data_IF_446061854670
#
_entry.id   IF_446061854670
#
_cell.length_a   1.000
_cell.length_b   1.000
_cell.length_c   1.000
_cell.angle_alpha   90.00
_cell.angle_beta   90.00
_cell.angle_gamma   90.00
#
_symmetry.space_group_name_H-M   'P 1'
#
loop_
_entity.id
_entity.type
_entity.pdbx_description
1 polymer ?
#
# COMPACT_ATOMS: atom_id res chain seq x y z
N UNK A 1 -25.34 25.19 -16.64
CA UNK A 1 -26.84 25.09 -15.45
C UNK A 1 -27.64 24.41 -14.97
N UNK A 2 -27.69 24.89 -13.23
CA UNK A 2 -28.77 23.62 -12.68
C UNK A 2 -30.00 23.79 -12.70
N UNK A 3 -30.54 23.26 -13.16
CA UNK A 3 -32.32 22.84 -13.24
C UNK A 3 -32.54 22.18 -12.62
N UNK A 4 -33.38 22.93 -11.56
CA UNK A 4 -33.97 21.71 -10.32
C UNK A 4 -35.34 21.35 -10.54
N UNK A 5 -35.38 19.67 -10.37
CA UNK A 5 -36.81 19.21 -10.90
C UNK A 5 -37.48 20.09 -9.68
N UNK A 6 -38.97 20.39 -9.99
CA UNK A 6 -40.33 20.99 -9.27
C UNK A 6 -41.65 19.86 -8.70
N UNK A 7 -42.60 20.51 -8.42
CA UNK A 7 -43.52 19.45 -8.18
C UNK A 7 -44.35 19.26 -9.67
N UNK A 8 -44.38 20.20 -10.64
CA UNK A 8 -44.79 19.36 -11.42
C UNK A 8 -44.95 18.85 -12.47
N UNK A 9 -43.65 17.68 -12.26
CA UNK A 9 -42.79 16.88 -12.79
C UNK A 9 -44.03 15.75 -11.98
N UNK A 10 -44.22 14.62 -13.22
CA UNK A 10 -45.14 13.23 -12.59
C UNK A 10 -44.15 12.45 -12.06
N UNK A 11 -45.27 11.66 -10.79
CA UNK A 11 -43.56 10.93 -10.12
C UNK A 11 -42.88 9.41 -11.40
N UNK A 12 -43.66 9.09 -11.86
CA UNK A 12 -43.26 8.00 -12.83
C UNK A 12 -41.92 9.07 -13.86
N UNK A 13 -41.99 10.42 -14.01
CA UNK A 13 -40.96 11.18 -14.72
C UNK A 13 -39.40 10.99 -14.15
N UNK A 14 -40.01 11.28 -12.81
CA UNK A 14 -38.75 11.33 -11.91
C UNK A 14 -38.58 9.95 -11.41
N UNK A 15 -39.18 8.96 -11.67
CA UNK A 15 -38.42 7.81 -11.22
C UNK A 15 -37.47 7.02 -12.22
N UNK A 16 -38.46 7.71 -13.94
CA UNK A 16 -37.21 7.70 -14.98
C UNK A 16 -35.93 8.29 -15.05
N UNK A 17 -36.16 9.54 -14.58
CA UNK A 17 -34.60 10.61 -14.20
C UNK A 17 -34.07 9.47 -13.42
N UNK A 18 -34.26 9.24 -12.45
CA UNK A 18 -33.30 8.37 -11.37
C UNK A 18 -32.86 7.41 -11.60
N UNK A 19 -33.68 6.35 -13.02
CA UNK A 19 -32.83 5.44 -13.58
C UNK A 19 -31.81 5.40 -14.72
N UNK A 20 -32.20 6.72 -15.11
CA UNK A 20 -30.65 7.63 -15.74
C UNK A 20 -29.99 7.41 -15.62
N UNK A 21 -29.80 8.37 -14.07
CA UNK A 21 -28.71 8.75 -13.35
C UNK A 21 -28.13 7.51 -12.31
N UNK A 22 -28.44 6.19 -12.30
CA UNK A 22 -27.86 5.23 -11.77
C UNK A 22 -28.21 5.80 -9.98
N UNK A 23 -29.18 6.37 -10.12
CA UNK A 23 -29.73 6.43 -8.24
C UNK A 23 -30.32 5.74 -7.97
N UNK A 24 -30.17 4.92 -6.49
CA UNK A 24 -30.50 3.62 -5.89
C UNK A 24 -31.08 4.33 -4.69
N UNK A 25 -32.51 3.52 -4.41
CA UNK A 25 -32.87 3.05 -3.19
C UNK A 25 -34.33 4.55 -3.42
N UNK A 26 -34.67 4.81 -4.30
CA UNK A 26 -35.80 5.59 -4.84
C UNK A 26 -37.03 4.68 -4.81
N UNK A 27 -37.41 3.77 -5.26
CA UNK A 27 -38.39 2.86 -5.23
C UNK A 27 -39.49 2.73 -4.03
N UNK A 28 -39.48 3.38 -2.65
CA UNK A 28 -40.30 3.78 -1.73
C UNK A 28 -40.33 4.66 -1.35
N UNK A 29 -39.45 5.66 -2.05
CA UNK A 29 -39.96 7.70 -2.02
C UNK A 29 -41.26 8.08 -2.32
N UNK A 30 -41.51 8.69 -1.68
CA UNK A 30 -42.75 9.64 -2.13
C UNK A 30 -42.36 10.78 -2.80
N UNK A 31 -43.55 11.65 -3.52
CA UNK A 31 -42.86 12.42 -4.73
C UNK A 31 -41.99 13.49 -4.60
N UNK A 32 -42.29 14.06 -2.99
CA UNK A 32 -41.18 15.17 -2.78
C UNK A 32 -39.95 14.86 -2.33
N UNK A 33 -39.84 13.25 -1.95
CA UNK A 33 -38.36 12.84 -1.51
C UNK A 33 -37.66 12.59 -2.47
N UNK A 34 -38.27 12.45 -3.84
CA UNK A 34 -38.14 12.19 -5.13
C UNK A 34 -37.38 13.27 -5.56
N UNK A 35 -37.76 14.87 -5.56
CA UNK A 35 -37.61 15.82 -5.86
C UNK A 35 -35.99 15.97 -5.16
N UNK A 36 -36.33 15.93 -4.04
CA UNK A 36 -35.27 16.50 -2.72
C UNK A 36 -33.93 15.65 -3.38
N UNK A 37 -34.24 14.44 -3.38
CA UNK A 37 -32.43 13.64 -3.46
C UNK A 37 -32.63 13.65 -5.27
N UNK A 38 -32.97 14.20 -5.69
CA UNK A 38 -32.70 14.48 -7.81
C UNK A 38 -32.00 15.96 -7.36
N UNK A 39 -32.40 16.45 -7.04
CA UNK A 39 -31.99 18.14 -6.72
C UNK A 39 -30.47 17.87 -5.92
N UNK A 40 -30.64 17.30 -4.61
CA UNK A 40 -29.15 17.52 -3.63
C UNK A 40 -28.31 16.67 -4.68
N UNK A 41 -28.67 15.23 -5.21
CA UNK A 41 -27.75 14.73 -5.72
C UNK A 41 -27.53 15.45 -7.50
N UNK A 42 -28.20 16.17 -7.76
CA UNK A 42 -27.84 17.01 -9.45
C UNK A 42 -26.64 18.79 -8.76
N UNK A 43 -26.98 19.00 -7.28
CA UNK A 43 -26.28 19.97 -6.29
C UNK A 43 -24.94 19.62 -6.08
N UNK A 44 -25.21 18.22 -5.73
CA UNK A 44 -23.47 17.53 -5.40
C UNK A 44 -22.67 17.52 -6.71
N UNK A 45 -23.31 17.07 -7.65
CA UNK A 45 -22.93 16.80 -9.21
C UNK A 45 -21.86 17.96 -9.47
N UNK A 46 -22.80 19.13 -9.56
CA UNK A 46 -22.21 20.54 -9.93
C UNK A 46 -21.38 20.74 -9.62
N UNK A 47 -21.85 21.06 -7.79
CA UNK A 47 -20.81 21.67 -6.95
C UNK A 47 -19.25 20.97 -7.01
N UNK A 48 -19.28 19.74 -7.41
CA UNK A 48 -18.34 18.63 -7.36
C UNK A 48 -17.79 18.94 -8.88
N UNK A 49 -18.40 19.28 -9.83
CA UNK A 49 -17.78 20.23 -11.22
C UNK A 49 -17.22 21.11 -11.07
N UNK A 50 -18.03 22.04 -10.81
CA UNK A 50 -17.04 23.41 -10.61
C UNK A 50 -16.06 23.49 -9.79
N UNK A 51 -16.07 22.80 -8.47
CA UNK A 51 -14.81 22.30 -7.86
C UNK A 51 -13.73 21.80 -8.32
N UNK A 52 -13.99 20.82 -9.08
CA UNK A 52 -13.29 19.61 -10.02
C UNK A 52 -12.86 20.88 -11.38
N UNK A 53 -13.86 22.13 -11.56
CA UNK A 53 -12.78 23.37 -12.34
C UNK A 53 -12.06 23.80 -12.24
N UNK A 54 -12.29 24.32 -11.15
CA UNK A 54 -11.51 25.27 -10.43
C UNK A 54 -10.18 25.15 -9.92
N UNK A 55 -9.91 23.59 -9.12
CA UNK A 55 -9.04 22.98 -9.48
C UNK A 55 -8.34 22.85 -10.41
N UNK A 56 -9.06 21.98 -11.58
CA UNK A 56 -8.18 22.06 -13.01
C UNK A 56 -7.68 22.94 -13.69
N UNK A 57 -8.06 24.47 -13.65
CA UNK A 57 -7.26 26.15 -13.21
C UNK A 57 -6.31 26.18 -12.65
N UNK A 58 -6.01 25.55 -11.61
CA UNK A 58 -4.72 26.05 -10.61
C UNK A 58 -3.97 25.03 -11.02
N UNK A 59 -4.64 23.69 -11.32
CA UNK A 59 -3.75 22.73 -11.11
C UNK A 59 -3.05 22.03 -12.92
N UNK A 60 -2.76 22.87 -13.86
CA UNK A 60 -2.66 22.45 -14.95
C UNK A 60 -1.76 21.00 -15.32
N UNK A 61 -0.78 20.81 -14.51
CA UNK A 61 -0.18 19.76 -14.10
C UNK A 61 -0.90 18.43 -13.85
N UNK A 62 -2.03 18.78 -12.40
CA UNK A 62 -2.57 17.26 -12.01
C UNK A 62 -3.17 16.70 -12.45
N UNK A 63 -3.65 17.22 -14.07
CA UNK A 63 -4.70 16.19 -14.84
C UNK A 63 -4.08 15.31 -15.77
N UNK A 64 -2.50 15.17 -15.60
CA UNK A 64 -1.61 14.79 -16.15
C UNK A 64 -1.12 13.22 -15.14
N UNK A 65 -1.53 11.48 -15.55
CA UNK A 65 -1.55 10.69 -14.61
C UNK A 65 0.23 10.69 -14.77
N UNK A 66 0.62 10.42 -13.26
CA UNK A 66 1.77 10.73 -13.01
C UNK A 66 2.49 9.29 -14.08
N UNK A 67 1.78 8.26 -13.84
CA UNK A 67 2.52 6.76 -14.26
C UNK A 67 2.68 7.10 -15.78
N UNK A 68 1.49 7.55 -16.79
CA UNK A 68 1.37 6.99 -18.06
C UNK A 68 1.49 8.36 -18.77
N UNK A 69 2.01 8.91 -18.35
CA UNK A 69 2.15 10.68 -18.86
C UNK A 69 0.88 11.46 -19.68
N UNK A 70 -0.06 10.32 -19.33
CA UNK A 70 -1.46 10.83 -19.99
C UNK A 70 -2.09 11.48 -19.98
N UNK A 71 -3.19 12.21 -20.71
CA UNK A 71 -4.87 12.68 -19.62
C UNK A 71 -5.30 11.68 -18.69
N UNK A 72 -5.32 12.27 -17.61
CA UNK A 72 -6.26 11.11 -16.22
C UNK A 72 -7.68 10.73 -16.80
N UNK A 73 -7.84 9.35 -16.46
CA UNK A 73 -8.72 8.49 -17.13
C UNK A 73 -9.72 8.22 -15.73
N UNK A 74 -11.04 8.33 -15.74
CA UNK A 74 -11.25 8.05 -14.68
C UNK A 74 -12.18 6.77 -14.62
N UNK A 75 -12.39 5.50 -13.50
CA UNK A 75 -11.99 5.82 -12.15
C UNK A 75 -10.88 6.15 -12.16
N UNK A 76 -10.52 7.02 -10.78
CA UNK A 76 -9.09 7.47 -10.57
C UNK A 76 -8.88 7.50 -8.88
N UNK A 77 -7.79 7.37 -8.22
CA UNK A 77 -7.29 6.54 -6.96
C UNK A 77 -6.16 8.07 -7.10
N UNK A 78 -6.27 8.54 -5.30
CA UNK A 78 -5.67 9.64 -5.00
C UNK A 78 -4.85 9.39 -3.76
N UNK A 79 -3.32 9.79 -3.55
CA UNK A 79 -2.83 9.81 -2.91
C UNK A 79 -2.28 10.82 -2.33
N UNK A 80 -2.28 10.92 -0.77
CA UNK A 80 -2.07 12.09 -0.38
C UNK A 80 -0.69 12.41 0.13
N UNK A 81 0.46 13.83 -0.20
CA UNK A 81 1.27 13.73 0.32
C UNK A 81 1.71 14.83 0.27
N UNK A 82 2.24 15.59 1.69
CA UNK A 82 2.41 17.10 1.58
C UNK A 82 1.42 17.51 1.80
N UNK A 83 0.61 17.52 1.86
CA UNK A 83 -0.54 18.12 1.67
C UNK A 83 -1.18 18.53 0.30
N UNK A 84 -0.51 18.12 -0.76
CA UNK A 84 -1.04 17.88 -2.16
C UNK A 84 -1.21 16.37 -2.20
N UNK A 85 -2.59 15.99 -2.96
CA UNK A 85 -3.30 14.91 -3.55
C UNK A 85 -2.37 14.78 -4.52
N UNK A 86 -2.24 13.50 -5.15
CA UNK A 86 -1.64 13.29 -6.63
C UNK A 86 -2.52 12.29 -7.26
N UNK A 87 -2.99 12.31 -7.92
CA UNK A 87 -4.16 11.23 -9.07
C UNK A 87 -3.76 10.47 -10.12
N UNK A 88 -4.32 9.15 -10.02
CA UNK A 88 -3.45 8.33 -11.14
C UNK A 88 -5.14 7.39 -11.63
N UNK A 89 -4.56 7.01 -12.53
CA UNK A 89 -5.58 6.64 -13.64
C UNK A 89 -5.62 4.96 -13.15
N UNK A 90 -6.89 4.64 -12.63
CA UNK A 90 -7.12 3.58 -11.60
C UNK A 90 -6.89 2.30 -12.25
N UNK A 91 -6.46 2.12 -13.65
CA UNK A 91 -5.91 1.30 -14.65
C UNK A 91 -4.33 1.12 -14.44
N UNK A 92 -3.60 2.39 -14.55
CA UNK A 92 -2.40 2.48 -15.15
C UNK A 92 -2.16 1.81 -13.94
N UNK A 93 -2.40 2.37 -12.35
CA UNK A 93 -1.94 2.02 -11.28
C UNK A 93 -1.84 0.71 -10.92
N UNK A 94 -3.23 -0.14 -11.31
CA UNK A 94 -2.99 -1.59 -10.97
C UNK A 94 -2.35 -2.33 -11.87
N UNK A 95 -2.07 -1.98 -12.83
CA UNK A 95 -0.82 -2.47 -13.86
C UNK A 95 0.32 -2.33 -13.10
N UNK A 96 1.01 -1.05 -12.88
CA UNK A 96 2.59 -0.71 -11.89
C UNK A 96 2.32 -1.60 -10.96
N UNK A 97 1.14 -1.94 -9.63
CA UNK A 97 1.02 -2.44 -8.83
C UNK A 97 1.36 -4.13 -9.30
N UNK A 98 1.21 -4.57 -10.27
CA UNK A 98 1.02 -5.73 -10.55
C UNK A 98 2.46 -5.90 -11.06
N UNK A 99 2.99 -5.48 -11.89
CA UNK A 99 4.11 -4.88 -12.34
C UNK A 99 5.37 -5.16 -11.34
N UNK A 100 5.09 -4.38 -10.55
CA UNK A 100 6.20 -4.67 -9.26
C UNK A 100 6.49 -5.52 -8.67
N UNK A 101 8.26 -5.83 -8.12
CA UNK A 101 8.66 -7.22 -8.15
C UNK A 101 8.54 -7.50 -6.81
N UNK A 102 8.30 -6.86 -5.60
CA UNK A 102 8.63 -7.16 -4.30
C UNK A 102 7.57 -6.48 -3.36
N UNK A 103 7.57 -4.97 -3.21
CA UNK A 103 6.56 -4.24 -2.84
C UNK A 103 5.50 -3.28 -3.68
N UNK A 104 4.47 -3.48 -2.47
CA UNK A 104 2.89 -2.62 -3.14
C UNK A 104 3.49 -1.08 -2.98
N UNK A 105 4.16 -0.25 -3.84
CA UNK A 105 4.75 0.92 -3.36
C UNK A 105 4.09 2.00 -4.42
N UNK A 106 4.07 2.97 -3.71
CA UNK A 106 3.85 4.24 -4.51
C UNK A 106 4.34 4.29 -6.05
N UNK A 107 4.05 4.47 -7.19
CA UNK A 107 5.33 4.90 -7.95
C UNK A 107 5.95 6.29 -7.93
N UNK A 108 5.13 7.17 -6.91
CA UNK A 108 5.59 8.62 -6.93
C UNK A 108 6.59 8.51 -5.75
N UNK A 109 6.05 8.33 -4.78
CA UNK A 109 6.75 8.72 -2.79
C UNK A 109 7.59 7.44 -3.15
N UNK A 110 7.19 6.37 -3.89
CA UNK A 110 8.29 5.16 -3.39
C UNK A 110 8.10 4.50 -2.18
N UNK A 111 7.01 4.96 -1.56
CA UNK A 111 6.96 4.81 0.31
C UNK A 111 5.41 3.80 -0.61
N UNK A 112 5.88 2.78 1.09
CA UNK A 112 4.61 1.44 0.72
C UNK A 112 3.04 2.28 1.26
N UNK A 113 2.09 1.21 0.04
CA UNK A 113 1.09 1.69 0.31
C UNK A 113 0.27 1.04 1.27
N UNK A 114 -0.49 1.34 2.20
CA UNK A 114 -0.97 0.52 3.33
C UNK A 114 -1.64 -0.57 3.19
N UNK A 115 -2.41 -1.68 3.95
CA UNK A 115 -3.06 -2.82 3.40
C UNK A 115 -4.57 -2.02 3.21
N UNK A 116 -4.92 -0.96 4.31
CA UNK A 116 -6.18 -0.62 3.81
C UNK A 116 -6.50 0.13 2.56
N UNK A 117 -5.21 1.14 2.06
CA UNK A 117 -5.46 1.84 0.93
C UNK A 117 -5.51 0.83 -0.21
N UNK A 118 -4.45 -0.50 -0.26
CA UNK A 118 -4.33 -1.53 -0.89
C UNK A 118 -6.28 -2.12 -1.13
N UNK A 119 -6.80 -2.12 -0.26
CA UNK A 119 -8.04 -3.08 0.04
C UNK A 119 -9.14 -1.86 -0.50
N UNK A 120 -9.15 -0.49 -0.25
CA UNK A 120 -9.60 0.34 -1.15
C UNK A 120 -9.42 0.42 -2.76
N UNK A 121 -8.38 0.30 -3.32
CA UNK A 121 -8.02 0.08 -4.40
C UNK A 121 -9.09 -1.45 -4.85
N UNK A 122 -8.47 -2.52 -4.39
CA UNK A 122 -9.53 -4.16 -4.18
C UNK A 122 -11.47 -3.59 -4.78
N UNK A 123 -11.45 -3.13 -3.69
CA UNK A 123 -12.40 -2.35 -3.70
C UNK A 123 -13.40 -1.60 -5.05
N UNK A 124 -12.54 -0.46 -5.72
CA UNK A 124 -12.33 0.36 -6.98
C UNK A 124 -12.48 -0.65 -8.04
N UNK A 125 -11.58 -1.32 -8.02
CA UNK A 125 -11.32 -2.31 -9.13
C UNK A 125 -12.65 -3.22 -9.56
N UNK A 126 -13.24 -3.82 -8.21
CA UNK A 126 -14.49 -4.65 -8.03
C UNK A 126 -15.84 -3.95 -8.02
N UNK A 127 -15.99 -2.57 -7.92
CA UNK A 127 -16.37 -1.96 -8.59
C UNK A 127 -17.14 -1.41 -10.00
N UNK A 128 -15.89 -0.83 -10.62
CA UNK A 128 -15.64 -0.69 -11.85
C UNK A 128 -15.42 -1.65 -12.63
N UNK A 129 -15.60 -2.86 -12.44
CA UNK A 129 -15.14 -4.20 -13.18
C UNK A 129 -13.92 -4.19 -13.54
N UNK A 130 -13.07 -3.62 -13.63
CA UNK A 130 -11.50 -3.20 -13.91
C UNK A 130 -10.95 -4.98 -14.13
N UNK A 131 -11.48 -5.58 -14.51
CA UNK A 131 -11.29 -7.20 -14.16
C UNK A 131 -9.87 -7.12 -15.34
N UNK A 132 -9.63 -6.99 -15.64
CA UNK A 132 -7.93 -7.38 -17.21
C UNK A 132 -7.17 -7.64 -16.60
N UNK A 133 -7.10 -6.60 -15.48
CA UNK A 133 -5.52 -6.28 -14.31
C UNK A 133 -5.24 -6.57 -13.32
N UNK A 134 -6.23 -7.39 -12.77
CA UNK A 134 -6.01 -7.59 -11.51
C UNK A 134 -5.64 -8.75 -11.15
N UNK A 135 -4.24 -9.09 -10.10
CA UNK A 135 -3.98 -10.64 -9.76
C UNK A 135 -3.88 -10.34 -8.37
N UNK A 136 -5.03 -10.88 -7.82
CA UNK A 136 -5.22 -10.87 -6.04
C UNK A 136 -4.12 -11.75 -5.74
N UNK A 137 -4.21 -12.76 -6.31
CA UNK A 137 -2.43 -14.22 -5.58
C UNK A 137 -1.50 -13.31 -5.49
N UNK A 138 -0.71 -12.88 -6.74
CA UNK A 138 0.26 -11.98 -7.00
C UNK A 138 0.26 -10.76 -5.47
N UNK A 139 -0.47 -10.00 -5.20
CA UNK A 139 -0.64 -9.00 -4.32
C UNK A 139 -0.48 -9.82 -2.95
N UNK A 140 -1.91 -10.79 -2.58
CA UNK A 140 -0.88 -11.57 -1.15
C UNK A 140 -0.17 -12.21 -0.89
N UNK A 141 0.61 -12.53 -2.49
CA UNK A 141 2.15 -13.00 -2.06
C UNK A 141 3.00 -12.62 -1.63
N UNK A 142 2.80 -11.00 -2.26
CA UNK A 142 3.82 -9.88 -1.64
C UNK A 142 3.43 -9.38 -0.07
N UNK A 143 2.36 -9.34 0.01
CA UNK A 143 1.65 -8.62 1.75
C UNK A 143 2.48 -9.62 2.59
N UNK A 144 2.82 -11.11 2.17
CA UNK A 144 2.67 -12.14 3.10
C UNK A 144 4.11 -12.45 3.15
N UNK A 145 4.75 -12.17 2.03
CA UNK A 145 6.14 -12.94 1.86
C UNK A 145 6.65 -11.56 2.79
N UNK A 146 6.37 -10.00 2.21
CA UNK A 146 6.86 -9.04 3.54
C UNK A 146 6.44 -8.68 5.08
N UNK A 147 5.24 -9.64 5.03
CA UNK A 147 5.51 -9.77 6.51
C UNK A 147 6.27 -10.60 7.81
N UNK A 148 6.20 -12.47 6.73
CA UNK A 148 7.33 -12.75 7.02
C UNK A 148 9.13 -12.70 6.98
N UNK A 149 9.31 -11.76 6.01
CA UNK A 149 10.46 -11.26 6.01
C UNK A 149 10.30 -10.05 7.23
N UNK A 150 9.67 -9.22 7.69
CA UNK A 150 9.50 -8.24 8.91
C UNK A 150 9.66 -9.12 10.42
N UNK A 151 8.44 -10.43 10.11
CA UNK A 151 9.02 -11.35 11.67
C UNK A 151 10.28 -12.06 11.52
N UNK A 152 10.80 -12.38 10.73
CA UNK A 152 12.10 -13.00 10.74
C UNK A 152 13.18 -12.11 11.32
N UNK A 153 13.28 -10.78 10.47
CA UNK A 153 13.74 -9.52 11.01
C UNK A 153 13.53 -9.09 12.68
N UNK A 154 12.05 -8.81 12.83
CA UNK A 154 11.50 -8.65 14.55
C UNK A 154 12.57 -9.56 15.37
N UNK A 155 12.40 -10.81 15.19
CA UNK A 155 13.27 -12.21 15.84
C UNK A 155 14.58 -12.17 15.82
N UNK A 156 14.91 -11.31 14.91
CA UNK A 156 16.71 -10.92 15.23
C UNK A 156 16.71 -10.02 15.91
N UNK A 157 15.95 -9.26 15.17
CA UNK A 157 16.32 -7.58 16.23
C UNK A 157 15.96 -7.83 17.78
N UNK A 158 15.42 -9.11 17.99
CA UNK A 158 14.97 -9.14 19.81
C UNK A 158 16.38 -10.07 20.43
N UNK A 159 17.08 -10.67 19.51
CA UNK A 159 18.01 -11.69 19.56
C UNK A 159 19.08 -10.74 19.60
N UNK A 160 19.60 -9.45 18.78
CA UNK A 160 20.41 -8.17 18.88
C UNK A 160 19.93 -7.49 20.20
N UNK A 161 18.95 -7.39 20.57
CA UNK A 161 18.57 -6.87 21.43
C UNK A 161 19.60 -7.21 23.06
N UNK A 162 19.12 -8.74 23.10
CA UNK A 162 19.43 -9.59 24.20
C UNK A 162 20.93 -9.58 24.12
N UNK A 163 21.59 -9.89 22.94
CA UNK A 163 23.03 -9.57 23.14
C UNK A 163 23.81 -7.66 23.75
N UNK A 164 22.94 -7.28 23.18
CA UNK A 164 23.65 -5.85 24.20
C UNK A 164 22.45 -5.53 25.68
N UNK A 165 21.95 -6.36 26.00
CA UNK A 165 21.42 -6.58 27.65
C UNK A 165 22.27 -6.82 28.10
N UNK A 166 23.09 -7.60 28.13
CA UNK A 166 23.70 -9.13 28.77
C UNK A 166 25.36 -8.23 28.87
N UNK A 167 25.81 -7.90 30.18
CA UNK A 167 26.92 -7.05 30.38
C UNK A 167 28.43 -7.81 30.15
N UNK A 168 28.43 -9.50 29.97
CA UNK A 168 29.22 -10.47 29.74
C UNK A 168 28.81 -11.59 29.07
N UNK A 169 29.32 -10.95 27.48
CA UNK A 169 29.33 -12.22 26.39
C UNK A 169 29.93 -13.45 26.85
N UNK A 170 30.11 -14.21 27.48
CA UNK A 170 30.25 -15.17 27.81
C UNK A 170 30.55 -16.48 26.04
N UNK A 171 30.97 -17.43 26.18
CA UNK A 171 31.28 -18.48 25.33
C UNK A 171 30.18 -19.38 25.32
N UNK A 172 29.95 -19.84 26.75
CA UNK A 172 28.60 -20.51 26.84
C UNK A 172 26.93 -19.97 26.51
N UNK A 173 27.48 -18.40 26.67
CA UNK A 173 25.91 -18.01 26.38
C UNK A 173 25.75 -17.86 25.10
N UNK A 174 27.17 -17.55 24.36
CA UNK A 174 26.92 -17.20 22.59
C UNK A 174 26.03 -18.53 21.96
N UNK A 175 27.01 -19.54 22.41
CA UNK A 175 27.25 -21.08 21.75
C UNK A 175 25.53 -21.45 22.36
N UNK A 176 24.78 -21.48 23.55
CA UNK A 176 24.08 -21.89 23.68
C UNK A 176 22.53 -21.15 23.84
N UNK A 177 22.67 -19.93 23.42
CA UNK A 177 21.36 -19.13 23.30
C UNK A 177 21.37 -18.26 22.38
N UNK A 178 22.39 -17.75 21.85
CA UNK A 178 22.27 -16.53 20.40
C UNK A 178 22.81 -17.60 19.35
N UNK A 179 23.62 -18.50 19.18
CA UNK A 179 23.91 -18.89 17.96
C UNK A 179 22.60 -19.82 17.14
N UNK A 180 22.31 -20.74 18.16
CA UNK A 180 21.22 -21.58 17.68
C UNK A 180 19.86 -20.70 16.85
N UNK A 181 19.71 -19.45 17.65
CA UNK A 181 18.38 -18.34 17.57
C UNK A 181 18.83 -18.16 15.96
N UNK A 182 20.29 -17.53 16.04
CA UNK A 182 20.88 -16.78 14.66
C UNK A 182 20.66 -17.81 13.50
N UNK A 183 21.34 -19.11 13.53
CA UNK A 183 21.07 -20.15 12.53
C UNK A 183 19.81 -20.63 11.76
N UNK A 184 19.36 -20.29 12.86
CA UNK A 184 17.47 -20.63 12.74
C UNK A 184 17.03 -19.58 11.96
N UNK A 185 16.77 -18.73 11.92
CA UNK A 185 16.34 -17.36 11.62
C UNK A 185 17.22 -16.99 10.26
N UNK A 186 18.71 -16.55 10.49
CA UNK A 186 19.40 -16.78 9.06
C UNK A 186 19.02 -17.99 7.80
N UNK A 187 18.46 -18.85 8.75
CA UNK A 187 18.31 -19.87 7.38
C UNK A 187 16.93 -19.82 6.50
N UNK A 188 16.02 -19.09 7.27
CA UNK A 188 14.43 -18.89 6.75
C UNK A 188 15.01 -17.36 5.80
N UNK A 189 15.73 -16.18 6.16
CA UNK A 189 16.00 -15.49 5.92
C UNK A 189 16.63 -15.63 4.12
N UNK A 190 17.48 -16.86 4.08
CA UNK A 190 18.71 -17.40 2.97
C UNK A 190 17.84 -17.80 2.28
N UNK A 191 16.93 -18.60 2.81
CA UNK A 191 15.96 -19.49 1.85
C UNK A 191 14.56 -18.89 1.07
N UNK A 192 14.31 -17.55 1.92
CA UNK A 192 12.94 -16.95 1.29
C UNK A 192 13.48 -16.20 1.01
N UNK A 193 14.46 -14.72 1.58
CA UNK A 193 14.91 -13.37 1.26
C UNK A 193 16.36 -13.28 1.42
N UNK A 194 16.96 -13.95 0.32
CA UNK A 194 18.07 -14.14 -0.37
C UNK A 194 18.90 -12.50 -0.78
N UNK A 195 17.77 -11.90 -1.28
CA UNK A 195 18.41 -10.83 -1.88
C UNK A 195 18.31 -9.57 -1.04
N UNK A 196 18.04 -9.57 0.26
CA UNK A 196 17.91 -8.77 1.64
C UNK A 196 19.00 -9.11 2.52
N UNK A 197 19.48 -10.34 2.52
CA UNK A 197 20.30 -10.92 3.64
C UNK A 197 21.66 -10.28 3.72
N UNK A 198 22.43 -10.16 2.54
CA UNK A 198 23.47 -9.74 2.50
C UNK A 198 23.35 -8.41 3.52
N UNK A 199 22.29 -7.06 3.44
CA UNK A 199 22.17 -6.36 4.03
C UNK A 199 21.96 -6.22 5.51
N UNK A 200 21.17 -7.32 5.90
CA UNK A 200 20.64 -7.46 7.25
C UNK A 200 22.03 -7.83 7.54
N UNK A 201 22.64 -8.89 7.21
CA UNK A 201 24.02 -9.69 8.20
C UNK A 201 24.78 -8.69 8.13
N UNK A 202 24.94 -7.40 7.25
CA UNK A 202 26.54 -6.46 7.02
C UNK A 202 25.71 -5.57 8.40
N UNK A 203 24.40 -5.32 8.47
CA UNK A 203 23.95 -4.59 9.59
C UNK A 203 24.24 -4.85 10.90
N UNK A 204 23.62 -6.06 10.88
CA UNK A 204 23.96 -6.60 11.86
C UNK A 204 25.89 -7.14 12.73
N UNK A 205 26.66 -7.10 11.58
CA UNK A 205 27.97 -7.17 11.95
C UNK A 205 28.39 -5.90 12.49
N UNK A 206 27.60 -4.67 12.02
CA UNK A 206 28.20 -3.38 11.98
C UNK A 206 27.26 -2.90 13.65
N UNK A 207 26.58 -3.31 13.58
CA UNK A 207 25.51 -3.44 15.07
C UNK A 207 26.63 -4.04 15.97
N UNK A 208 26.49 -5.16 16.01
CA UNK A 208 27.57 -5.72 17.26
C UNK A 208 28.69 -5.31 17.29
N UNK A 209 29.66 -4.95 16.61
CA UNK A 209 30.68 -4.27 16.56
C UNK A 209 31.19 -3.46 17.70
N UNK A 210 29.87 -2.73 17.67
CA UNK A 210 29.67 -1.51 19.17
C UNK A 210 29.66 -2.32 20.35
N UNK A 211 29.42 -3.55 20.72
CA UNK A 211 29.45 -3.95 21.84
C UNK A 211 30.97 -4.02 22.63
N UNK A 212 30.57 -4.26 23.82
CA UNK A 212 31.64 -3.96 24.43
C UNK A 212 32.80 -5.25 24.77
N UNK A 213 32.00 -6.36 24.90
CA UNK A 213 33.25 -7.36 25.11
C UNK A 213 33.54 -7.74 23.88
N UNK A 214 34.83 -8.52 24.27
CA UNK A 214 35.70 -9.15 23.18
C UNK A 214 35.12 -10.51 22.04
N UNK A 215 34.69 -11.45 23.11
CA UNK A 215 33.86 -12.54 22.25
C UNK A 215 32.71 -12.31 21.36
N UNK A 216 32.37 -10.77 21.10
CA UNK A 216 31.37 -10.40 20.04
C UNK A 216 32.01 -11.00 18.58
N UNK A 217 33.48 -10.98 18.88
CA UNK A 217 34.08 -11.92 17.67
C UNK A 217 33.54 -13.24 17.12
N UNK A 218 32.97 -14.46 18.13
CA UNK A 218 32.85 -15.18 17.72
C UNK A 218 31.18 -14.97 16.36
N UNK A 219 30.75 -14.26 17.04
CA UNK A 219 29.09 -13.24 16.58
C UNK A 219 29.40 -13.09 15.49
N UNK A 220 30.39 -12.22 14.86
CA UNK A 220 30.95 -11.35 14.04
C UNK A 220 31.28 -12.22 12.53
N UNK A 221 32.33 -13.31 12.95
CA UNK A 221 32.91 -14.45 12.60
C UNK A 221 31.69 -15.51 11.94
N UNK A 222 30.71 -16.16 12.92
CA UNK A 222 29.67 -16.84 12.19
C UNK A 222 28.86 -15.97 11.04
N UNK A 223 28.64 -14.51 11.23
CA UNK A 223 27.53 -13.85 10.35
C UNK A 223 28.51 -13.75 8.81
N UNK A 224 30.23 -13.69 8.64
CA UNK A 224 30.58 -13.58 7.81
C UNK A 224 30.62 -14.79 7.48
N UNK A 225 31.20 -15.89 7.69
CA UNK A 225 30.98 -17.34 7.25
C UNK A 225 29.92 -17.63 6.49
N UNK A 226 28.66 -16.82 6.95
CA UNK A 226 27.37 -16.90 6.64
C UNK A 226 27.38 -16.34 4.89
N UNK A 227 27.60 -15.20 4.71
CA UNK A 227 28.37 -14.08 3.65
C UNK A 227 28.91 -14.97 2.51
N UNK A 228 30.28 -15.48 3.02
CA UNK A 228 31.17 -16.58 2.23
C UNK A 228 30.48 -17.76 1.90
N UNK A 229 29.87 -18.62 2.74
CA UNK A 229 29.32 -20.28 2.47
C UNK A 229 28.19 -20.00 1.07
N UNK A 230 27.47 -18.99 1.42
CA UNK A 230 26.33 -18.42 0.76
C UNK A 230 25.95 -18.03 -0.72
N UNK A 231 27.75 -17.27 -1.05
CA UNK A 231 28.05 -16.22 -2.04
C UNK A 231 26.63 -15.12 -2.06
N UNK A 232 26.77 -14.04 -0.97
CA UNK A 232 26.25 -13.15 -0.47
C UNK A 232 26.72 -11.98 -1.00
#
# INVERSE_FOLDING_TARGET
MLILYNSLFKKKNLINVMKINKIKYYSKLNKNELIDLINTTKSIIFIQSILRKKLSKEFNDEFICPISFNNLKYPFVSIKNNHKFRYYSLDTFVEYLNKSTNDLIDPFTRELLSDTFIYQVERLVKHYKIKQSFNKKSWKKKINSRAEFLTITNCLNEILNQIFFVSKLNFTFIYNNILPQFIYYFHFLLQRHKSNCFIVINNYINCINHHPCQNKIYLIDYLKLIISINNL
#
